data_IF_581610464905
#
_entry.id   IF_581610464905
#
_cell.length_a   1.000
_cell.length_b   1.000
_cell.length_c   1.000
_cell.angle_alpha   90.00
_cell.angle_beta   90.00
_cell.angle_gamma   90.00
#
_symmetry.space_group_name_H-M   'P 1'
#
loop_
_entity.id
_entity.type
_entity.pdbx_description
1 polymer ?
#
# COMPACT_ATOMS: atom_id res chain seq x y z
N UNK A 1 18.34 8.08 -17.17
CA UNK A 1 18.77 8.48 -16.01
C UNK A 1 18.95 7.64 -14.47
N UNK A 2 19.54 6.78 -14.27
CA UNK A 2 19.22 5.90 -12.97
C UNK A 2 18.98 6.73 -11.78
N UNK A 3 17.40 6.24 -11.60
CA UNK A 3 17.17 6.89 -9.92
C UNK A 3 17.61 6.30 -8.49
N UNK A 4 18.06 7.44 -8.30
CA UNK A 4 18.54 7.01 -6.98
C UNK A 4 18.06 6.23 -5.86
N UNK A 5 18.68 4.82 -5.73
CA UNK A 5 18.12 4.17 -5.10
C UNK A 5 17.58 4.36 -3.35
N UNK A 6 15.81 3.75 -2.77
CA UNK A 6 15.87 4.66 -1.50
C UNK A 6 16.42 3.81 -0.67
N UNK A 7 16.61 4.23 0.38
CA UNK A 7 17.55 3.79 1.10
C UNK A 7 16.35 2.08 1.60
N UNK A 8 17.64 1.05 2.14
CA UNK A 8 17.29 -0.36 2.20
C UNK A 8 16.42 -0.63 3.24
N UNK A 9 15.54 -1.76 3.84
CA UNK A 9 15.30 -1.60 5.12
C UNK A 9 16.11 -2.33 6.10
N UNK A 10 16.35 -1.83 7.44
CA UNK A 10 16.71 -1.99 8.46
C UNK A 10 16.55 -1.63 9.53
N UNK A 11 16.70 -1.99 10.95
CA UNK A 11 16.54 -1.87 12.30
C UNK A 11 17.84 -0.86 12.45
N UNK A 12 17.66 0.14 12.93
CA UNK A 12 18.41 0.97 13.38
C UNK A 12 18.98 0.30 15.22
N UNK A 13 20.28 0.98 15.54
CA UNK A 13 20.68 0.77 17.09
C UNK A 13 19.93 1.20 18.19
N UNK A 14 19.25 2.36 17.66
CA UNK A 14 17.84 2.96 18.68
C UNK A 14 16.50 2.19 18.99
N UNK A 15 16.58 1.43 17.86
CA UNK A 15 15.16 0.24 17.87
C UNK A 15 14.25 0.83 17.06
N UNK A 16 14.88 2.04 16.24
CA UNK A 16 13.70 2.60 14.78
C UNK A 16 14.04 1.64 13.58
N UNK A 17 13.01 1.47 12.99
CA UNK A 17 13.33 0.95 11.76
C UNK A 17 13.22 1.30 10.32
N UNK A 18 13.83 1.63 9.25
CA UNK A 18 13.29 1.70 7.68
C UNK A 18 12.82 0.73 7.59
N UNK A 19 11.57 0.74 7.15
CA UNK A 19 10.63 0.34 6.20
C UNK A 19 9.84 0.75 5.07
N UNK A 20 10.75 -0.73 4.09
CA UNK A 20 9.41 -0.21 2.44
C UNK A 20 8.62 -0.56 2.60
N UNK A 21 7.68 0.36 1.96
CA UNK A 21 6.49 -0.11 2.11
C UNK A 21 6.12 -0.13 0.24
N UNK A 22 5.41 -0.75 -0.04
CA UNK A 22 4.57 -0.59 -1.18
C UNK A 22 3.15 -0.83 -1.13
N UNK A 23 2.63 0.00 -1.79
CA UNK A 23 0.89 0.10 -2.46
C UNK A 23 0.85 -0.65 -4.05
N UNK A 24 -0.10 -0.86 -4.31
CA UNK A 24 -0.34 -2.05 -5.43
C UNK A 24 -1.62 -1.96 -5.71
N UNK A 25 -2.61 -2.09 -6.51
CA UNK A 25 -3.46 -2.11 -7.81
C UNK A 25 -3.33 -3.21 -8.40
N UNK A 26 -3.88 -4.43 -8.10
CA UNK A 26 -3.18 -5.84 -9.20
C UNK A 26 -4.38 -5.93 -9.57
N UNK A 27 -5.45 -5.40 -10.29
CA UNK A 27 -6.80 -5.82 -10.93
C UNK A 27 -6.77 -7.32 -11.12
N UNK A 28 -7.33 -7.59 -9.93
CA UNK A 28 -7.69 -9.17 -9.80
C UNK A 28 -6.51 -10.35 -10.20
N UNK A 29 -5.25 -10.07 -10.65
CA UNK A 29 -4.66 -10.74 -11.09
C UNK A 29 -4.71 -11.26 -12.62
N UNK A 30 -5.05 -9.95 -13.70
CA UNK A 30 -6.05 -10.20 -14.68
C UNK A 30 -5.06 -10.15 -15.83
N UNK A 31 -4.03 -9.70 -15.32
CA UNK A 31 -2.81 -9.71 -16.12
C UNK A 31 -1.65 -10.55 -16.48
N UNK A 32 -0.24 -10.07 -16.50
CA UNK A 32 0.86 -10.80 -15.99
C UNK A 32 1.23 -11.09 -14.72
N UNK A 33 0.60 -11.73 -14.17
CA UNK A 33 1.21 -12.50 -12.52
C UNK A 33 2.81 -12.16 -12.73
N UNK A 34 3.73 -12.92 -13.49
CA UNK A 34 4.87 -12.98 -13.07
C UNK A 34 5.65 -11.69 -13.13
N UNK A 35 5.28 -10.69 -14.25
CA UNK A 35 5.62 -9.07 -14.30
C UNK A 35 5.77 -8.35 -13.82
N UNK A 36 4.27 -9.02 -12.53
CA UNK A 36 3.75 -8.37 -11.20
C UNK A 36 4.90 -8.72 -10.47
N UNK A 37 4.91 -9.72 -9.96
CA UNK A 37 6.01 -10.33 -9.21
C UNK A 37 7.32 -10.03 -9.12
N UNK A 38 8.11 -9.61 -10.82
CA UNK A 38 9.48 -9.04 -11.18
C UNK A 38 9.07 -8.28 -10.52
N UNK A 39 8.50 -7.01 -10.39
CA UNK A 39 8.00 -5.42 -10.04
C UNK A 39 7.99 -5.79 -8.30
N UNK A 40 7.35 -6.72 -7.71
CA UNK A 40 7.61 -6.40 -5.87
C UNK A 40 8.75 -7.29 -5.68
N UNK A 41 9.42 -7.71 -6.65
CA UNK A 41 10.63 -8.26 -6.19
C UNK A 41 11.78 -7.34 -6.34
N UNK A 42 11.74 -6.29 -7.52
CA UNK A 42 12.73 -5.47 -7.24
C UNK A 42 12.89 -4.13 -6.55
N UNK A 43 11.38 -4.40 -6.09
CA UNK A 43 10.55 -2.82 -5.12
C UNK A 43 11.31 -3.19 -4.01
N UNK A 44 11.89 -4.43 -3.47
CA UNK A 44 12.28 -5.32 -1.97
C UNK A 44 11.55 -4.72 -0.82
N UNK A 45 9.68 -4.41 -1.06
CA UNK A 45 9.16 -4.43 0.11
C UNK A 45 9.10 -5.21 1.35
N UNK A 46 9.32 -4.28 2.66
CA UNK A 46 8.95 -5.18 3.77
C UNK A 46 7.21 -5.71 3.87
N UNK A 47 6.66 -4.54 3.00
CA UNK A 47 5.25 -4.92 3.37
C UNK A 47 4.43 -4.25 2.04
N UNK A 48 3.54 -5.11 1.67
CA UNK A 48 2.89 -4.78 0.39
C UNK A 48 1.34 -4.46 0.71
N UNK A 49 1.26 -3.34 0.33
CA UNK A 49 -0.29 -3.54 0.82
C UNK A 49 -0.93 -2.86 -0.70
N UNK A 50 -1.57 -4.40 -0.95
CA UNK A 50 -2.50 -4.45 -2.28
C UNK A 50 -3.97 -3.96 -2.36
N UNK A 51 -4.49 -3.82 -3.39
CA UNK A 51 -5.56 -3.78 -3.68
C UNK A 51 -6.40 -4.16 -5.34
N UNK A 52 -7.32 -4.68 -4.93
CA UNK A 52 -8.12 -5.61 -6.14
C UNK A 52 -7.38 -7.19 -5.95
N UNK A 53 -7.11 -8.26 -4.54
CA UNK A 53 -6.41 -8.86 -4.83
C UNK A 53 -7.78 -10.00 -5.06
N UNK A 54 -7.48 -10.90 -5.95
CA UNK A 54 -8.63 -11.93 -6.28
C UNK A 54 -9.65 -12.20 -4.89
N UNK A 55 -11.13 -12.10 -5.41
CA UNK A 55 -11.48 -12.58 -3.81
C UNK A 55 -12.96 -13.87 -4.19
N UNK A 56 -13.01 -14.54 -5.25
CA UNK A 56 -13.80 -15.18 -5.79
C UNK A 56 -12.78 -16.64 -5.60
N UNK A 57 -13.50 -17.88 -6.43
CA UNK A 57 -12.78 -18.98 -6.36
C UNK A 57 -11.43 -19.39 -6.39
N UNK A 58 -10.74 -20.00 -5.76
CA UNK A 58 -9.81 -20.49 -5.02
C UNK A 58 -8.70 -18.64 -4.25
N UNK A 59 -9.42 -17.41 -4.05
CA UNK A 59 -8.58 -16.35 -3.69
C UNK A 59 -7.36 -16.76 -2.99
N UNK A 60 -7.50 -17.69 -1.73
CA UNK A 60 -6.38 -17.62 -0.76
C UNK A 60 -5.25 -18.30 -1.51
N UNK A 61 -5.49 -19.11 -2.77
CA UNK A 61 -4.36 -20.14 -3.52
C UNK A 61 -3.65 -19.04 -4.33
N UNK A 62 -4.67 -17.94 -4.61
CA UNK A 62 -3.50 -17.28 -5.76
C UNK A 62 -2.99 -15.79 -5.18
N UNK A 63 -3.27 -15.09 -3.76
CA UNK A 63 -2.72 -14.71 -2.93
C UNK A 63 -1.72 -15.47 -2.24
N UNK A 64 -1.37 -16.44 -1.32
CA UNK A 64 -0.56 -17.55 -1.53
C UNK A 64 0.29 -17.14 -2.39
N UNK A 65 -0.04 -17.83 -3.59
CA UNK A 65 1.21 -17.83 -4.78
C UNK A 65 1.32 -16.13 -5.33
N UNK A 66 0.92 -15.41 -5.54
CA UNK A 66 1.20 -14.26 -5.24
C UNK A 66 2.12 -13.51 -4.53
N UNK A 67 2.00 -14.05 -2.90
CA UNK A 67 3.64 -14.09 -1.87
C UNK A 67 4.86 -14.82 -2.36
N UNK A 68 4.46 -16.15 -2.66
CA UNK A 68 5.60 -17.15 -2.60
C UNK A 68 6.35 -15.96 -4.00
N UNK A 69 5.26 -16.26 -5.31
CA UNK A 69 6.41 -15.54 -6.05
C UNK A 69 7.18 -14.30 -5.66
N UNK A 70 6.77 -13.61 -4.74
CA UNK A 70 7.32 -12.10 -4.73
C UNK A 70 8.12 -11.82 -3.83
N UNK A 71 8.19 -13.52 -3.10
CA UNK A 71 9.21 -13.67 -1.58
C UNK A 71 8.94 -13.11 -0.23
N UNK A 72 7.54 -13.00 -0.56
CA UNK A 72 6.23 -12.36 0.77
C UNK A 72 5.96 -13.49 1.66
N UNK A 73 5.09 -13.27 2.70
CA UNK A 73 4.42 -14.01 3.06
C UNK A 73 2.61 -13.27 3.54
N UNK A 74 1.60 -14.24 3.40
CA UNK A 74 0.36 -13.30 3.43
C UNK A 74 -0.09 -13.03 5.08
N UNK A 75 0.12 -11.77 5.66
CA UNK A 75 -0.25 -11.68 6.71
C UNK A 75 -2.03 -11.59 6.99
N UNK A 76 -2.89 -10.95 5.89
CA UNK A 76 -4.45 -10.78 6.09
C UNK A 76 -4.96 -10.38 4.86
N UNK A 77 -6.38 -10.08 5.17
CA UNK A 77 -7.20 -9.67 4.11
C UNK A 77 -7.44 -10.52 2.83
N UNK A 78 -7.62 -10.03 1.41
CA UNK A 78 -8.30 -10.74 0.20
C UNK A 78 -9.78 -10.16 0.43
N UNK A 79 -10.24 -11.78 -0.08
CA UNK A 79 -11.77 -11.48 -0.19
C UNK A 79 -12.81 -11.36 0.95
N UNK A 80 -12.05 -11.45 2.50
CA UNK A 80 -12.69 -11.38 3.56
C UNK A 80 -12.89 -9.60 3.58
N UNK A 81 -11.63 -9.29 3.57
CA UNK A 81 -11.85 -7.43 3.05
C UNK A 81 -12.52 -6.98 2.20
N UNK A 82 -12.96 -7.35 0.99
CA UNK A 82 -13.16 -7.27 0.26
C UNK A 82 -12.62 -6.50 -1.37
N UNK A 83 -11.27 -6.79 -0.93
CA UNK A 83 -10.08 -6.74 -1.88
C UNK A 83 -8.56 -6.53 -1.99
N UNK A 84 -8.69 -5.60 -0.59
CA UNK A 84 -7.90 -5.09 0.30
C UNK A 84 -6.98 -6.43 0.98
N UNK A 85 -5.31 -6.80 0.64
CA UNK A 85 -4.59 -7.92 1.29
C UNK A 85 -3.34 -7.27 1.46
N UNK A 86 -2.75 -7.66 2.62
CA UNK A 86 -1.36 -7.47 2.91
C UNK A 86 -0.39 -8.48 2.78
N UNK A 87 0.73 -8.16 2.45
CA UNK A 87 1.89 -8.80 2.62
C UNK A 87 2.89 -8.34 3.14
N UNK A 88 4.15 -9.36 4.01
CA UNK A 88 5.26 -9.10 4.45
C UNK A 88 6.61 -9.85 3.92
N UNK A 89 7.49 -9.25 4.35
CA UNK A 89 8.83 -10.05 4.65
C UNK A 89 8.47 -11.08 5.92
N UNK A 90 9.51 -12.02 5.81
CA UNK A 90 9.95 -12.34 7.66
C UNK A 90 10.70 -11.49 8.12
N UNK A 91 11.03 -10.32 8.17
CA UNK A 91 11.27 -9.55 8.99
C UNK A 91 9.85 -8.60 9.99
N UNK A 92 9.20 -8.88 9.36
CA UNK A 92 8.04 -8.03 10.02
C UNK A 92 7.19 -9.20 10.80
N UNK A 93 7.28 -8.84 12.02
CA UNK A 93 6.09 -9.92 13.23
C UNK A 93 4.55 -9.46 13.26
N UNK A 94 3.70 -10.26 13.35
CA UNK A 94 2.49 -9.71 12.91
C UNK A 94 1.75 -9.72 14.20
N UNK A 95 1.37 -8.84 14.88
CA UNK A 95 0.98 -8.60 15.99
C UNK A 95 -0.52 -9.02 15.98
N UNK A 96 -1.50 -8.45 15.03
CA UNK A 96 -2.93 -8.51 15.13
C UNK A 96 -3.34 -7.90 13.60
N UNK A 97 -4.22 -8.96 13.27
CA UNK A 97 -5.19 -8.42 11.86
C UNK A 97 -6.36 -8.21 12.11
N UNK A 98 -7.15 -7.54 11.34
CA UNK A 98 -8.78 -7.24 11.48
C UNK A 98 -8.74 -6.32 10.12
N UNK A 99 -9.63 -7.78 9.36
CA UNK A 99 -10.45 -7.37 8.20
C UNK A 99 -12.13 -6.40 8.39
N UNK A 100 -11.90 -5.24 7.38
CA UNK A 100 -13.54 -4.71 7.95
C UNK A 100 -13.73 -4.22 6.77
N UNK A 101 -15.16 -4.85 6.61
CA UNK A 101 -16.29 -4.25 5.14
C UNK A 101 -17.08 -2.98 6.13
N UNK A 102 -16.71 -2.47 4.26
CA UNK A 102 -17.77 -1.07 4.97
C UNK A 102 -19.33 -1.39 4.34
N UNK A 103 -20.28 0.11 4.92
CA UNK A 103 -21.52 -0.45 4.33
C UNK A 103 -21.47 -0.69 2.83
N UNK A 104 -22.34 -1.21 2.33
CA UNK A 104 -22.74 -1.69 1.26
C UNK A 104 -23.78 -0.49 0.50
N UNK A 105 -23.61 0.50 -0.76
CA UNK A 105 -24.34 1.12 -0.84
C UNK A 105 -25.00 0.24 -2.33
N UNK A 106 -26.44 0.06 -2.13
CA UNK A 106 -26.88 -0.24 -3.34
C UNK A 106 -26.26 -0.51 -4.69
N UNK A 107 -25.99 -1.16 -5.70
CA UNK A 107 -25.55 -0.69 -6.41
C UNK A 107 -24.05 -0.42 -7.10
N UNK A 108 -24.00 -0.61 -6.10
CA UNK A 108 -22.19 -0.18 -6.22
C UNK A 108 -21.39 -1.54 -5.70
N UNK A 109 -20.24 -1.25 -6.05
CA UNK A 109 -18.99 -3.35 -5.26
C UNK A 109 -18.62 -2.21 -3.96
N UNK A 110 -18.94 -3.57 -2.89
CA UNK A 110 -19.02 -3.53 -1.47
C UNK A 110 -17.50 -3.46 -1.61
N UNK A 111 -16.69 -2.36 -0.96
CA UNK A 111 -15.00 -2.16 -0.55
C UNK A 111 -15.23 -2.29 0.89
N UNK A 112 -13.89 -2.88 1.39
CA UNK A 112 -13.20 -2.85 2.80
C UNK A 112 -12.17 -2.29 3.17
N UNK A 113 -11.64 -2.82 4.25
CA UNK A 113 -10.28 -2.83 4.37
C UNK A 113 -9.42 -4.00 5.15
N UNK A 114 -8.20 -3.96 4.84
CA UNK A 114 -7.69 -5.44 5.43
C UNK A 114 -6.74 -4.39 5.98
N UNK A 115 -6.01 -4.67 7.61
CA UNK A 115 -5.53 -4.17 8.36
C UNK A 115 -4.82 -4.89 9.92
N UNK A 116 -3.56 -4.16 9.83
CA UNK A 116 -2.56 -4.90 10.90
C UNK A 116 -2.21 -4.30 11.90
N UNK A 117 -2.13 -4.58 13.24
CA UNK A 117 -0.71 -3.96 13.90
C UNK A 117 0.56 -5.00 13.62
N UNK A 118 2.09 -4.30 13.36
CA UNK A 118 2.94 -5.27 13.45
C UNK A 118 4.36 -4.65 14.01
N UNK A 119 5.19 -5.22 13.72
CA UNK A 119 6.31 -5.28 14.40
C UNK A 119 7.59 -5.31 13.19
N UNK A 120 8.64 -4.69 13.54
CA UNK A 120 10.07 -4.27 12.76
C UNK A 120 10.98 -3.89 13.80
N UNK A 121 11.69 -4.98 14.64
CA UNK A 121 12.43 -4.58 15.70
C UNK A 121 11.90 -4.28 16.41
N UNK A 122 12.32 -3.25 17.44
CA UNK A 122 11.78 -2.35 18.02
C UNK A 122 10.05 -1.36 17.68
N UNK A 123 10.16 -0.87 16.28
CA UNK A 123 9.21 -0.21 15.89
C UNK A 123 7.88 -0.86 15.69
N UNK A 124 6.71 -0.47 15.98
CA UNK A 124 5.59 -0.51 15.83
C UNK A 124 4.70 -0.09 15.06
N UNK A 125 3.99 -0.66 14.24
CA UNK A 125 3.79 0.08 13.31
C UNK A 125 1.79 -0.33 12.69
N UNK A 126 0.99 0.67 12.51
CA UNK A 126 0.29 0.07 11.64
C UNK A 126 0.09 0.19 10.46
N UNK A 127 -1.12 -1.04 10.00
CA UNK A 127 -0.70 -1.17 8.27
C UNK A 127 -2.58 -1.24 8.09
N UNK A 128 -2.88 -0.06 6.82
CA UNK A 128 -4.32 -0.43 6.16
C UNK A 128 -3.44 -0.05 4.81
N UNK A 129 -4.67 -1.32 4.36
CA UNK A 129 -4.87 -1.26 2.57
C UNK A 129 -6.37 -1.02 2.49
N UNK A 130 -6.59 -0.04 1.38
CA UNK A 130 -8.31 0.25 0.89
C UNK A 130 -8.15 0.63 -0.79
N UNK A 131 -9.18 0.06 -1.24
CA UNK A 131 -9.25 0.61 -2.59
C UNK A 131 -10.99 1.26 -2.18
N UNK A 132 -10.65 2.69 -2.64
CA UNK A 132 -12.24 3.35 -2.18
C UNK A 132 -13.34 3.44 -3.19
N UNK A 133 -14.33 4.11 -3.09
CA UNK A 133 -15.39 3.90 -4.28
C UNK A 133 -15.08 4.72 -5.60
N UNK A 134 -15.72 4.40 -6.65
CA UNK A 134 -15.59 5.44 -7.97
C UNK A 134 -16.75 6.60 -7.76
N UNK A 135 -17.53 6.75 -6.92
CA UNK A 135 -18.56 7.61 -6.88
C UNK A 135 -18.17 8.64 -5.20
N UNK A 136 -18.64 9.42 -5.80
CA UNK A 136 -17.15 10.86 -5.17
C UNK A 136 -18.06 10.77 -3.60
N UNK A 137 -19.48 10.49 -3.19
CA UNK A 137 -20.46 10.27 -1.75
C UNK A 137 -19.60 9.60 -1.42
N UNK A 138 -19.78 7.94 -1.71
CA UNK A 138 -19.19 6.77 -0.76
C UNK A 138 -17.65 7.19 -0.76
N UNK A 139 -16.58 7.69 -1.69
CA UNK A 139 -15.57 7.71 -1.42
C UNK A 139 -15.29 8.38 -0.11
N UNK A 140 -16.12 10.20 -0.45
CA UNK A 140 -15.55 10.83 0.75
C UNK A 140 -16.04 10.19 2.28
N UNK A 141 -17.30 9.54 2.41
CA UNK A 141 -17.14 9.21 3.31
C UNK A 141 -16.60 8.03 3.82
N UNK A 142 -15.94 6.92 2.99
CA UNK A 142 -14.75 5.83 3.06
C UNK A 142 -13.47 6.40 3.59
N UNK A 143 -13.37 7.72 2.96
CA UNK A 143 -11.98 8.40 3.66
C UNK A 143 -12.41 8.73 4.73
N UNK A 144 -13.26 8.50 5.57
CA UNK A 144 -13.46 9.17 6.99
C UNK A 144 -12.81 8.17 8.29
N UNK A 145 -14.03 6.61 6.92
CA UNK A 145 -13.44 5.24 7.98
C UNK A 145 -12.30 5.48 7.55
N UNK A 146 -11.61 5.56 7.02
CA UNK A 146 -9.92 5.26 7.07
C UNK A 146 -9.26 5.65 8.18
N UNK A 147 -9.96 6.85 8.21
CA UNK A 147 -8.91 7.58 9.53
C UNK A 147 -9.66 7.09 11.13
N UNK A 148 -10.61 6.97 10.79
CA UNK A 148 -11.40 6.35 11.87
C UNK A 148 -10.96 4.84 12.27
N UNK A 149 -10.67 3.63 11.02
CA UNK A 149 -10.37 2.49 11.60
C UNK A 149 -8.61 2.26 11.89
N UNK A 150 -7.80 3.40 11.22
CA UNK A 150 -6.32 3.95 11.91
C UNK A 150 -6.49 4.54 12.86
N UNK A 151 -7.44 5.03 13.75
CA UNK A 151 -7.79 5.69 14.99
C UNK A 151 -7.53 4.21 16.43
N UNK A 152 -8.38 3.49 15.70
CA UNK A 152 -8.96 2.26 16.30
C UNK A 152 -7.74 0.87 16.33
N UNK A 153 -6.36 1.04 15.58
CA UNK A 153 -5.67 0.80 15.57
C UNK A 153 -4.36 0.78 17.03
N UNK A 154 -4.54 1.95 17.36
CA UNK A 154 -4.02 2.15 18.78
C UNK A 154 -2.74 2.33 19.31
N UNK A 155 -2.21 2.71 17.28
CA UNK A 155 -1.08 2.66 17.39
C UNK A 155 -0.33 4.40 17.44
N UNK A 156 0.84 4.27 17.63
CA UNK A 156 1.07 5.60 17.18
C UNK A 156 1.72 6.06 16.08
N UNK A 157 2.32 4.77 15.50
CA UNK A 157 2.81 4.96 14.19
C UNK A 157 1.88 4.03 13.02
N UNK A 158 1.25 4.51 11.77
CA UNK A 158 0.91 3.74 10.95
C UNK A 158 0.67 4.50 9.62
N UNK A 159 0.79 3.61 8.68
CA UNK A 159 0.64 3.64 7.19
C UNK A 159 -0.40 3.15 6.75
N UNK A 160 -1.16 3.92 5.68
CA UNK A 160 -1.89 3.92 4.70
C UNK A 160 -1.85 3.48 3.20
N UNK A 161 -2.44 2.66 2.91
CA UNK A 161 -1.80 2.51 1.08
C UNK A 161 -3.30 2.31 0.49
N UNK A 162 -3.55 2.75 -0.85
CA UNK A 162 -4.50 2.64 -1.51
C UNK A 162 -4.73 3.15 -2.99
N UNK A 163 -5.90 2.80 -3.49
CA UNK A 163 -6.58 3.17 -4.58
C UNK A 163 -8.00 4.24 -4.08
N UNK A 164 -6.81 5.77 -4.23
CA UNK A 164 -8.07 6.88 -3.36
C UNK A 164 -9.16 6.90 -4.79
N UNK A 165 -9.05 6.50 -6.05
CA UNK A 165 -9.96 6.97 -7.22
C UNK A 165 -10.23 8.49 -7.28
N UNK A 166 -8.99 9.25 -7.00
CA UNK A 166 -9.29 10.67 -7.13
C UNK A 166 -8.02 11.30 -6.45
N UNK A 167 -7.95 12.21 -7.30
CA UNK A 167 -6.80 12.91 -7.45
C UNK A 167 -6.49 13.77 -6.58
N UNK A 168 -4.86 14.32 -6.02
CA UNK A 168 -4.80 15.58 -4.63
C UNK A 168 -5.46 16.58 -4.69
N UNK A 169 -5.86 17.23 -5.20
CA UNK A 169 -6.85 18.07 -5.29
C UNK A 169 -8.50 17.94 -5.09
N UNK A 170 -8.36 16.56 -5.09
CA UNK A 170 -9.94 16.10 -5.31
C UNK A 170 -10.13 16.10 -3.45
N UNK A 171 -11.83 16.36 -2.75
CA UNK A 171 -11.99 16.13 -1.70
C UNK A 171 -11.59 14.89 -0.35
N UNK A 172 -11.76 13.41 -1.19
CA UNK A 172 -11.59 12.56 -0.71
C UNK A 172 -10.09 12.56 -0.13
N UNK A 173 -9.05 12.64 -1.12
CA UNK A 173 -7.88 12.95 -0.90
C UNK A 173 -7.31 13.84 -0.09
N UNK A 174 -7.58 14.89 -0.10
CA UNK A 174 -7.66 16.42 0.40
C UNK A 174 -7.88 15.98 2.21
N UNK A 175 -9.23 14.94 2.29
CA UNK A 175 -9.23 14.57 3.53
C UNK A 175 -8.55 13.67 4.02
N UNK A 176 -7.46 12.96 3.34
CA UNK A 176 -6.47 11.83 4.14
C UNK A 176 -5.18 12.81 4.60
N UNK A 177 -4.86 13.74 3.36
CA UNK A 177 -3.64 14.07 3.30
C UNK A 177 -3.89 15.58 4.11
N UNK A 178 -5.15 16.06 5.16
CA UNK A 178 -5.02 16.62 5.93
C UNK A 178 -5.02 16.09 7.16
N UNK A 179 -4.83 15.13 7.52
CA UNK A 179 -5.34 14.10 8.42
C UNK A 179 -3.78 13.14 8.95
N UNK A 180 -3.16 13.13 7.96
CA UNK A 180 -2.05 12.05 7.12
C UNK A 180 -0.86 12.78 6.50
N UNK A 181 0.35 12.38 6.19
CA UNK A 181 1.00 13.35 5.02
C UNK A 181 1.10 12.14 3.89
N UNK A 182 1.01 12.67 3.18
CA UNK A 182 0.60 12.62 1.91
C UNK A 182 2.67 12.45 1.62
N UNK A 183 3.06 11.04 1.34
CA UNK A 183 4.35 10.77 1.79
C UNK A 183 5.14 11.13 -0.09
N UNK A 184 4.17 10.67 -1.06
CA UNK A 184 4.94 11.72 -1.83
C UNK A 184 5.04 13.29 -1.63
N UNK A 185 4.21 14.20 -1.41
CA UNK A 185 4.04 15.16 -1.57
C UNK A 185 5.23 15.48 -0.59
N UNK A 186 5.65 14.88 1.04
CA UNK A 186 7.02 14.93 1.77
C UNK A 186 8.00 15.33 0.80
N UNK A 187 8.23 13.97 0.76
CA UNK A 187 9.46 13.66 -0.05
C UNK A 187 9.32 12.77 -1.64
N UNK A 188 9.30 13.74 -2.32
CA UNK A 188 8.89 12.91 -3.77
C UNK A 188 10.53 12.23 -4.05
N UNK A 189 9.77 10.90 -5.21
CA UNK A 189 10.93 10.10 -5.66
C UNK A 189 10.16 9.44 -6.55
N UNK A 190 11.27 9.23 -7.79
CA UNK A 190 10.37 8.56 -8.97
C UNK A 190 9.32 9.56 -9.31
N UNK A 191 8.62 8.59 -9.97
CA UNK A 191 7.11 9.20 -11.19
C UNK A 191 6.36 9.33 -10.10
N UNK A 192 5.76 10.28 -10.79
CA UNK A 192 4.30 10.92 -10.00
C UNK A 192 3.09 10.23 -10.49
N UNK A 193 2.87 9.94 -11.54
CA UNK A 193 1.83 9.13 -11.97
C UNK A 193 1.29 7.96 -11.79
N UNK A 194 0.06 7.17 -11.44
CA UNK A 194 -0.04 5.65 -10.93
C UNK A 194 -0.61 5.37 -12.38
N UNK A 195 -1.77 5.97 -12.81
CA UNK A 195 -2.78 5.58 -14.11
C UNK A 195 -2.53 6.05 -15.39
N UNK A 196 -2.64 5.50 -16.37
CA UNK A 196 -2.71 4.17 -16.82
C UNK A 196 -1.15 4.32 -17.08
N UNK A 197 -0.36 2.65 -17.01
CA UNK A 197 0.85 2.56 -17.03
C UNK A 197 1.69 3.34 -18.50
N UNK A 198 0.14 2.93 -18.91
CA UNK A 198 1.07 3.14 -20.88
C UNK A 198 1.23 4.74 -21.21
N UNK A 199 0.09 5.68 -20.79
CA UNK A 199 0.30 7.24 -20.54
C UNK A 199 0.37 7.41 -19.07
N UNK A 200 0.92 7.67 -18.12
CA UNK A 200 0.67 7.98 -17.17
C UNK A 200 0.49 9.63 -16.53
N UNK A 201 -0.92 9.86 -16.25
CA UNK A 201 -1.65 10.98 -16.50
C UNK A 201 -2.11 11.63 -14.84
N UNK A 202 -2.56 10.66 -14.40
CA UNK A 202 -3.14 10.43 -12.58
C UNK A 202 -3.04 10.01 -11.53
N UNK A 203 -2.46 10.96 -10.54
CA UNK A 203 -2.12 10.19 -8.98
C UNK A 203 -3.20 9.96 -8.46
N UNK A 204 -3.99 8.35 -8.57
CA UNK A 204 -4.44 8.41 -7.25
C UNK A 204 -4.63 7.17 -6.37
N UNK A 205 -3.18 6.36 -6.98
CA UNK A 205 -2.74 5.65 -5.60
C UNK A 205 -2.12 6.16 -5.13
N UNK A 206 -1.69 5.91 -3.64
CA UNK A 206 -0.62 6.81 -2.75
C UNK A 206 -1.15 5.82 -1.65
N UNK A 207 0.33 6.34 -0.83
CA UNK A 207 0.82 6.09 0.20
C UNK A 207 0.89 7.37 1.41
N UNK A 208 -0.32 7.33 2.78
CA UNK A 208 -0.13 8.45 3.55
C UNK A 208 0.30 7.57 4.51
N UNK A 209 0.94 9.04 5.73
CA UNK A 209 1.53 7.79 6.87
C UNK A 209 1.01 9.06 8.21
N UNK A 210 0.99 8.51 9.12
CA UNK A 210 1.01 9.34 11.03
C UNK A 210 2.08 10.36 10.65
N UNK A 211 2.35 11.82 11.66
CA UNK A 211 3.02 12.33 11.62
C UNK A 211 4.27 11.96 12.44
N UNK A 212 4.07 11.14 13.18
CA UNK A 212 5.55 10.39 14.04
C UNK A 212 6.41 9.91 12.78
N UNK A 213 5.93 8.78 11.58
CA UNK A 213 6.65 8.12 10.69
C UNK A 213 7.58 9.52 10.00
N UNK A 214 8.99 9.46 9.78
CA UNK A 214 9.76 10.20 8.69
C UNK A 214 9.30 9.11 7.43
N UNK A 215 9.17 10.40 6.34
CA UNK A 215 9.13 9.86 4.70
C UNK A 215 10.62 10.12 4.08
N UNK A 216 11.04 9.49 3.52
CA UNK A 216 12.51 9.17 3.29
C UNK A 216 12.79 9.38 1.94
N UNK A 217 11.48 9.12 1.31
CA UNK A 217 11.06 9.00 -0.23
C UNK A 217 10.07 8.34 -0.41
N UNK A 218 9.18 8.99 -1.45
CA UNK A 218 7.88 7.79 -2.19
C UNK A 218 7.93 8.30 -3.35
N UNK A 219 7.32 7.80 -4.18
CA UNK A 219 6.58 7.66 -5.28
C UNK A 219 6.30 6.68 -6.51
N UNK A 220 6.62 6.61 -7.66
CA UNK A 220 6.31 5.06 -8.72
C UNK A 220 7.97 4.87 -9.02
N UNK A 221 8.39 3.53 -8.77
CA UNK A 221 10.08 3.23 -9.31
C UNK A 221 10.44 3.39 -10.45
N UNK A 222 10.00 3.95 -11.33
CA UNK A 222 10.50 4.28 -12.83
C UNK A 222 12.04 4.27 -12.88
N UNK A 223 13.12 3.43 -13.11
CA UNK A 223 14.63 3.62 -13.09
C UNK A 223 14.96 2.99 -12.07
N UNK A 224 14.35 1.91 -11.07
CA UNK A 224 15.09 1.39 -10.25
C UNK A 224 15.39 -0.19 -10.91
N UNK A 225 16.50 -0.14 -10.33
CA UNK A 225 17.18 -1.43 -10.92
C UNK A 225 16.00 -2.68 -10.83
N UNK A 226 16.23 -3.59 -11.66
CA UNK A 226 15.30 -4.40 -11.68
C UNK A 226 13.80 -4.23 -12.09
N UNK A 227 13.44 -2.70 -12.24
CA UNK A 227 12.09 -2.16 -12.41
C UNK A 227 11.87 -2.13 -13.89
N UNK A 228 11.99 -3.22 -15.13
CA UNK A 228 11.52 -2.19 -16.37
C UNK A 228 9.69 -2.03 -16.96
N UNK A 229 10.06 -0.85 -18.12
CA UNK A 229 8.74 -0.23 -18.32
C UNK A 229 7.94 -1.49 -18.95
N UNK A 230 8.20 -2.61 -19.21
CA UNK A 230 7.58 -3.91 -19.65
C UNK A 230 7.22 -4.41 -18.63
N UNK A 231 7.85 -4.64 -17.71
CA UNK A 231 7.17 -5.71 -16.06
C UNK A 231 5.68 -4.01 -15.81
N UNK A 232 6.05 -2.90 -15.82
CA UNK A 232 5.30 -2.04 -15.17
C UNK A 232 4.11 -2.10 -16.22
N UNK A 233 4.16 -1.91 -17.68
CA UNK A 233 3.05 -1.86 -18.08
C UNK A 233 2.07 -3.95 -18.37
N UNK A 234 3.12 -4.31 -18.27
CA UNK A 234 2.49 -6.03 -18.43
C UNK A 234 1.67 -6.73 -16.66
N UNK A 235 1.89 -5.83 -15.58
CA UNK A 235 1.88 -6.38 -14.62
C UNK A 235 0.54 -6.10 -14.22
N UNK A 236 -0.38 -5.21 -14.36
CA UNK A 236 -1.29 -4.16 -13.89
C UNK A 236 -1.92 -3.12 -14.60
N UNK A 237 -3.02 -2.77 -15.02
CA UNK A 237 -3.20 -1.30 -15.17
C UNK A 237 -3.09 -0.03 -14.01
N UNK A 238 -2.49 -0.17 -13.14
CA UNK A 238 -1.71 0.55 -12.12
C UNK A 238 -0.58 0.16 -12.18
N UNK A 239 0.67 1.42 -11.83
CA UNK A 239 2.02 1.79 -11.37
C UNK A 239 2.22 1.65 -10.18
N UNK A 240 3.07 0.99 -9.08
CA UNK A 240 3.09 0.73 -7.88
C UNK A 240 3.53 2.00 -7.65
N UNK A 241 3.09 2.42 -6.24
CA UNK A 241 4.08 3.43 -5.09
C UNK A 241 4.42 2.85 -4.15
N UNK A 242 5.26 3.28 -4.30
CA UNK A 242 7.34 2.34 -3.07
C UNK A 242 7.20 3.86 -2.38
N UNK A 243 7.14 3.41 -1.12
CA UNK A 243 8.07 4.18 0.18
C UNK A 243 8.83 3.97 1.06
N UNK A 244 10.00 4.69 0.98
CA UNK A 244 10.87 4.21 2.49
C UNK A 244 10.78 5.10 3.80
N UNK A 245 10.22 4.18 4.50
CA UNK A 245 9.89 5.14 5.90
C UNK A 245 10.48 4.59 7.13
N UNK A 246 11.13 5.75 7.39
CA UNK A 246 11.69 5.77 9.62
C UNK A 246 10.58 5.83 10.17
N UNK A 247 10.63 4.63 10.87
CA UNK A 247 9.58 4.17 12.28
C UNK A 247 9.94 4.34 13.52
N UNK A 248 9.65 5.68 14.23
CA UNK A 248 10.18 5.45 15.72
C UNK A 248 10.50 3.84 16.41
N UNK A 249 11.29 3.75 17.20
CA UNK A 249 10.50 2.68 18.43
C UNK A 249 9.61 3.16 19.23
N UNK A 250 9.21 1.53 19.05
CA UNK A 250 7.68 2.11 20.48
C UNK A 250 8.47 1.93 21.49
N UNK A 251 7.94 3.23 22.67
CA UNK A 251 8.25 3.65 23.45
C UNK A 251 8.04 1.87 24.50
N UNK A 252 8.78 1.74 25.49
CA UNK A 252 8.31 0.33 26.21
C UNK A 252 7.21 0.15 26.88
#
# INVERSE_FOLDING_TARGET
>A
MELTALPDSRTEADGSAVVRVLGYNIRSLRDDEDALARVVRACAPDVVLVQEAPRFFRWRKHAARLAAKSGLVVVGGGATAAGPLLLCSLRVTVERTRDVLLPLTPGLHRRGFATAVVRVGGARLGLLSCHLSLRADERYAQAGMVLEQLAALGVPHAVVGGDVNERPDGRAFRRLATALQDCRAVRPWGGEHTHPPGDPHQRIDALFATGGVEVLGCGVPIGLPGVTEADLRAATDHLPVLAALRVPAAAP
#
